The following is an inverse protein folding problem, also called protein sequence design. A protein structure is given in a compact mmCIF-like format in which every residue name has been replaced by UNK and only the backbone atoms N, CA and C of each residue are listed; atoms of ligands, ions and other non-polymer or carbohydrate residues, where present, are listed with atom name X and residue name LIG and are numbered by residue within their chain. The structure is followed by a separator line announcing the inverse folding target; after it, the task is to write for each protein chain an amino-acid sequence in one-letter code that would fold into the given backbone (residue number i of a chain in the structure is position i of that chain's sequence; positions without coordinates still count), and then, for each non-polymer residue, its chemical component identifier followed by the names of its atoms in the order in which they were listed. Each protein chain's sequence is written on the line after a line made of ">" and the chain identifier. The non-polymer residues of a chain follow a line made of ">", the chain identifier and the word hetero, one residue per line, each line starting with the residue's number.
data_IF_426951556779
#
_entry.id   IF_426951556779
#
_cell.length_a   1.000
_cell.length_b   1.000
_cell.length_c   1.000
_cell.angle_alpha   90.00
_cell.angle_beta   90.00
_cell.angle_gamma   90.00
#
_symmetry.space_group_name_H-M   'P 1'
#
loop_
_entity.id
_entity.type
_entity.pdbx_description
1 polymer ?
#
# COMPACT_ATOMS: atom_id res chain seq x y z
N UNK A 1 38.43 8.23 -7.37
CA UNK A 1 37.40 9.21 -7.86
C UNK A 1 36.46 8.11 -7.26
N UNK A 2 35.79 8.25 -6.09
CA UNK A 2 34.90 7.24 -5.59
C UNK A 2 34.01 6.48 -5.80
N UNK A 3 33.87 5.22 -5.53
CA UNK A 3 33.37 4.27 -5.67
C UNK A 3 31.76 4.50 -5.99
N UNK A 4 31.15 4.11 -7.26
CA UNK A 4 29.20 4.27 -7.04
C UNK A 4 28.86 2.77 -6.58
N UNK A 5 28.53 3.24 -5.56
CA UNK A 5 28.01 2.14 -4.32
C UNK A 5 26.36 2.44 -5.43
N UNK A 6 26.09 1.04 -5.87
CA UNK A 6 24.94 1.14 -6.46
C UNK A 6 23.52 0.88 -5.73
N UNK A 7 23.33 2.21 -4.43
CA UNK A 7 22.09 1.91 -3.71
C UNK A 7 21.03 1.38 -4.35
N UNK A 8 20.95 0.27 -4.21
CA UNK A 8 19.74 -0.58 -4.17
C UNK A 8 18.61 0.19 -4.19
N UNK A 9 17.38 0.87 -5.39
CA UNK A 9 16.33 1.99 -5.15
C UNK A 9 15.45 0.82 -4.52
N UNK A 10 14.56 1.88 -4.11
CA UNK A 10 13.33 1.46 -3.27
C UNK A 10 12.14 1.17 -4.28
N UNK A 11 12.18 1.54 -5.87
CA UNK A 11 12.04 0.57 -7.06
C UNK A 11 12.19 -0.70 -7.60
N UNK A 12 13.03 -0.74 -6.60
CA UNK A 12 13.63 -2.55 -6.99
C UNK A 12 12.82 -3.42 -6.16
N UNK A 13 11.93 -3.10 -5.23
CA UNK A 13 11.39 -3.82 -3.82
C UNK A 13 10.00 -4.20 -4.79
N UNK A 14 9.75 -5.47 -5.08
CA UNK A 14 8.51 -6.02 -5.51
C UNK A 14 7.86 -5.45 -4.66
N UNK A 15 7.24 -5.53 -3.52
CA UNK A 15 6.47 -4.81 -2.38
C UNK A 15 5.70 -3.46 -2.50
N UNK A 16 6.97 -2.56 -2.83
CA UNK A 16 7.13 -1.53 -3.61
C UNK A 16 6.03 -1.00 -5.02
N UNK A 17 6.23 -2.40 -6.17
CA UNK A 17 5.97 -2.01 -7.30
C UNK A 17 4.44 -2.50 -6.63
N UNK A 18 4.04 -3.85 -5.96
CA UNK A 18 2.82 -3.89 -6.08
C UNK A 18 1.91 -3.28 -5.44
N UNK A 19 2.49 -2.50 -4.39
CA UNK A 19 1.85 -1.17 -4.03
C UNK A 19 1.45 -0.31 -4.62
N UNK A 20 2.35 0.07 -5.72
CA UNK A 20 2.26 1.36 -6.65
C UNK A 20 0.48 0.85 -7.76
N UNK A 21 0.53 -0.96 -7.96
CA UNK A 21 -0.05 -1.22 -8.87
C UNK A 21 -1.50 -0.78 -7.90
N UNK A 22 -1.73 -1.56 -6.83
CA UNK A 22 -2.86 -1.33 -5.71
C UNK A 22 -2.96 -0.14 -5.79
N UNK A 23 -2.22 1.06 -5.20
CA UNK A 23 -2.73 1.96 -5.35
C UNK A 23 -3.14 3.06 -6.73
N UNK A 24 -2.91 2.47 -7.83
CA UNK A 24 -3.72 3.20 -9.51
C UNK A 24 -4.97 2.24 -9.34
N UNK A 25 -5.02 1.01 -8.95
CA UNK A 25 -6.30 0.08 -9.40
C UNK A 25 -7.46 0.62 -8.71
N UNK A 26 -7.02 1.24 -6.96
CA UNK A 26 -8.01 1.79 -6.07
C UNK A 26 -8.31 3.69 -6.86
N UNK A 27 -7.36 4.06 -7.45
CA UNK A 27 -7.83 5.66 -7.69
C UNK A 27 -8.45 5.52 -8.88
N UNK A 28 -8.32 4.61 -9.99
CA UNK A 28 -9.10 4.00 -10.98
C UNK A 28 -10.31 3.96 -10.68
N UNK A 29 -10.73 2.94 -9.73
CA UNK A 29 -12.07 2.26 -9.41
C UNK A 29 -12.72 3.63 -8.91
N UNK A 30 -12.05 4.52 -8.30
CA UNK A 30 -12.95 5.76 -7.42
C UNK A 30 -13.04 6.75 -8.27
N UNK A 31 -12.26 7.04 -9.29
CA UNK A 31 -12.77 7.94 -10.35
C UNK A 31 -13.76 7.38 -11.08
N UNK A 32 -13.82 6.28 -11.06
CA UNK A 32 -15.49 5.54 -12.18
C UNK A 32 -16.28 5.12 -10.88
N UNK A 33 -16.25 5.42 -9.59
CA UNK A 33 -17.39 5.13 -9.02
C UNK A 33 -18.60 5.75 -9.15
N UNK A 34 -20.06 4.79 -9.80
CA UNK A 34 -21.40 5.48 -9.45
C UNK A 34 -22.02 4.99 -8.23
N UNK A 35 -22.67 6.13 -7.35
CA UNK A 35 -23.34 6.45 -6.62
C UNK A 35 -24.12 7.95 -6.08
N UNK A 36 -25.29 7.55 -5.83
CA UNK A 36 -26.54 8.66 -5.46
C UNK A 36 -25.50 9.99 -5.60
N UNK A 37 -24.93 10.06 -4.50
CA UNK A 37 -23.80 11.27 -4.52
C UNK A 37 -22.42 10.84 -4.29
N UNK A 38 -21.75 11.80 -4.96
CA UNK A 38 -20.04 11.32 -4.74
C UNK A 38 -19.52 11.51 -3.06
N UNK A 39 -19.49 10.90 -2.27
CA UNK A 39 -18.75 10.52 -0.80
C UNK A 39 -17.23 10.96 -0.74
N UNK A 40 -16.92 12.82 -1.35
CA UNK A 40 -15.53 13.07 -1.07
C UNK A 40 -14.55 12.78 -0.12
N UNK A 41 -15.13 12.62 1.13
CA UNK A 41 -14.05 12.60 2.13
C UNK A 41 -14.14 11.25 2.94
N UNK A 42 -14.49 9.81 2.11
CA UNK A 42 -14.20 8.70 2.12
C UNK A 42 -13.48 8.49 0.63
N UNK A 43 -13.69 9.37 -0.24
CA UNK A 43 -12.91 8.45 -1.49
C UNK A 43 -11.32 9.07 -1.10
N UNK A 44 -11.01 10.56 -0.57
CA UNK A 44 -10.29 10.75 -0.07
C UNK A 44 -9.13 10.08 0.78
N UNK A 45 -10.03 9.89 1.70
CA UNK A 45 -9.13 8.95 2.70
C UNK A 45 -9.10 7.57 2.55
N UNK A 46 -9.43 6.63 1.22
CA UNK A 46 -8.96 5.66 1.10
C UNK A 46 -7.69 6.03 -0.81
N UNK A 47 -7.75 7.23 -0.80
CA UNK A 47 -6.73 7.70 -1.57
C UNK A 47 -5.86 7.69 -1.47
N UNK A 48 -5.61 8.54 -0.01
CA UNK A 48 -4.47 8.86 1.05
C UNK A 48 -4.12 8.03 1.86
N UNK A 49 -4.99 6.89 2.17
CA UNK A 49 -4.60 5.47 2.54
C UNK A 49 -3.81 4.55 1.89
N UNK A 50 -4.58 4.56 0.51
CA UNK A 50 -3.59 3.26 -0.73
C UNK A 50 -2.42 4.04 -0.79
N UNK A 51 -2.29 5.64 -0.89
CA UNK A 51 -1.47 5.90 -1.32
C UNK A 51 0.04 6.45 -0.38
N UNK A 52 -0.23 5.76 1.14
CA UNK A 52 0.20 5.84 2.31
C UNK A 52 1.30 4.94 1.91
N UNK A 53 0.86 3.70 1.55
CA UNK A 53 1.56 2.03 1.53
C UNK A 53 2.89 2.66 0.99
N UNK A 54 3.09 2.57 -0.57
CA UNK A 54 3.88 2.86 -1.08
C UNK A 54 5.20 4.01 -0.69
N UNK A 55 4.26 4.98 -0.22
CA UNK A 55 5.20 6.16 0.01
C UNK A 55 6.17 5.90 1.47
N UNK A 56 5.40 4.55 2.13
CA UNK A 56 6.29 4.28 3.50
C UNK A 56 7.56 3.63 3.22
N UNK A 57 6.62 2.24 2.09
CA UNK A 57 7.81 2.04 1.59
C UNK A 57 9.17 2.29 1.63
N UNK A 58 9.03 3.32 0.18
CA UNK A 58 10.04 4.10 -0.26
C UNK A 58 10.70 4.60 0.72
N UNK A 59 9.93 5.68 1.55
CA UNK A 59 10.52 6.22 2.49
C UNK A 59 11.47 5.58 3.30
N UNK A 60 10.48 4.58 4.24
CA UNK A 60 11.74 3.43 4.81
C UNK A 60 12.11 3.00 4.49
N UNK A 61 12.90 2.79 3.12
CA UNK A 61 14.05 2.28 2.46
C UNK A 61 15.21 2.70 2.35
N UNK A 62 15.05 4.36 2.50
CA UNK A 62 15.58 5.22 2.20
C UNK A 62 16.33 6.42 3.77
N UNK A 63 16.06 5.16 5.08
CA UNK A 63 16.34 5.66 6.41
C UNK A 63 17.42 5.14 6.37
N UNK A 64 18.40 5.43 7.57
CA UNK A 64 19.81 4.76 7.84
C UNK A 64 19.66 3.62 9.11
N UNK A 65 18.67 3.82 9.88
CA UNK A 65 17.90 2.68 10.45
C UNK A 65 17.41 1.63 10.40
N UNK A 66 18.01 0.15 10.40
CA UNK A 66 16.82 -0.71 10.10
C UNK A 66 15.98 -0.62 11.18
N UNK A 67 15.79 -0.07 12.61
CA UNK A 67 14.60 -0.15 13.15
C UNK A 67 13.49 0.98 12.54
N UNK A 68 14.30 2.46 12.25
CA UNK A 68 13.24 3.42 11.30
C UNK A 68 12.97 2.26 10.01
N UNK A 69 13.54 1.50 9.27
CA UNK A 69 12.90 0.95 8.17
C UNK A 69 12.27 0.39 8.49
N UNK A 70 11.71 -0.61 9.62
CA UNK A 70 10.93 -1.58 10.32
C UNK A 70 9.55 -0.68 10.53
N UNK A 71 10.01 0.38 11.01
CA UNK A 71 8.34 1.34 11.66
C UNK A 71 7.78 1.60 10.55
N UNK A 72 8.52 2.24 9.46
CA UNK A 72 7.71 2.82 8.14
C UNK A 72 6.65 1.50 7.78
N UNK A 73 7.73 -0.01 7.74
CA UNK A 73 7.06 -0.91 7.00
C UNK A 73 5.81 -0.68 8.05
N UNK A 74 5.71 -0.87 9.02
CA UNK A 74 4.85 -1.36 9.67
C UNK A 74 3.28 -0.43 9.77
N UNK A 75 3.75 1.77 9.24
CA UNK A 75 2.85 2.15 8.96
C UNK A 75 2.65 2.07 7.79
N UNK A 76 3.27 1.70 6.61
CA UNK A 76 2.78 1.10 5.31
C UNK A 76 1.93 -0.03 5.40
N UNK A 77 1.79 -0.95 6.54
CA UNK A 77 0.73 -2.24 6.97
C UNK A 77 -0.42 -1.51 7.57
N UNK A 78 -0.26 -0.42 7.98
CA UNK A 78 -1.39 0.29 8.78
C UNK A 78 -2.44 0.47 7.73
N UNK A 79 -1.73 1.26 6.67
CA UNK A 79 -2.48 2.03 5.66
C UNK A 79 -2.88 1.20 4.93
N UNK A 80 -2.45 0.05 4.64
CA UNK A 80 -3.02 -1.22 4.03
C UNK A 80 -4.53 -1.73 4.76
N UNK A 81 -4.69 -1.69 5.78
CA UNK A 81 -5.42 -1.83 6.84
C UNK A 81 -6.45 -0.72 6.77
N UNK A 82 -6.24 0.15 6.68
CA UNK A 82 -7.76 1.28 5.95
C UNK A 82 -8.03 1.33 4.72
N UNK A 83 -7.11 0.69 3.97
CA UNK A 83 -7.25 1.10 2.77
C UNK A 83 -8.28 -0.37 2.67
N UNK A 84 -8.37 -1.30 3.04
CA UNK A 84 -9.24 -2.81 3.21
C UNK A 84 -10.69 -2.58 4.23
N UNK A 85 -10.41 -1.65 5.09
CA UNK A 85 -11.52 -1.06 5.54
C UNK A 85 -12.86 -0.79 5.01
N UNK A 86 -12.03 0.63 4.39
CA UNK A 86 -12.75 1.45 3.26
C UNK A 86 -13.30 0.55 1.90
N UNK A 87 -12.72 -0.44 1.22
CA UNK A 87 -13.07 -1.52 0.50
C UNK A 87 -14.07 -1.96 1.20
N UNK A 88 -14.04 -2.57 1.93
CA UNK A 88 -15.00 -3.08 2.36
C UNK A 88 -16.58 -2.23 2.33
N UNK A 89 -15.96 -1.25 3.07
CA UNK A 89 -17.39 -0.48 3.49
C UNK A 89 -17.84 -0.03 2.13
N UNK A 90 -17.19 0.30 1.32
CA UNK A 90 -17.61 0.54 -0.02
C UNK A 90 -18.50 -1.03 -0.77
N UNK A 91 -17.94 -2.21 -0.12
CA UNK A 91 -18.56 -3.43 -0.58
C UNK A 91 -19.65 -3.36 -0.10
N UNK A 92 -19.82 -3.28 1.07
CA UNK A 92 -21.22 -3.49 1.86
C UNK A 92 -22.18 -2.19 1.52
N UNK A 93 -22.05 -0.98 1.34
CA UNK A 93 -22.81 -0.06 0.35
C UNK A 93 -23.14 -0.23 -0.77
N UNK A 94 -22.67 -1.62 -1.65
CA UNK A 94 -22.92 -1.64 -3.18
C UNK A 94 -22.51 -0.73 -3.89
N UNK A 95 -21.36 0.24 -3.40
CA UNK A 95 -20.54 1.00 -4.93
C UNK A 95 -19.43 -0.15 -5.65
N UNK A 96 -19.75 -1.29 -4.98
CA UNK A 96 -18.57 -2.06 -5.37
C UNK A 96 -18.58 -3.32 -5.70
N UNK A 97 -18.28 -4.15 -7.26
CA UNK A 97 -19.04 -5.44 -7.17
C UNK A 97 -18.27 -6.57 -6.21
N UNK A 98 -19.03 -7.68 -5.42
CA UNK A 98 -17.51 -8.38 -4.88
C UNK A 98 -16.76 -9.09 -6.07
N UNK A 99 -17.18 -8.98 -6.76
CA UNK A 99 -15.71 -9.37 -7.62
C UNK A 99 -14.26 -8.17 -7.70
N UNK A 100 -14.46 -6.93 -8.08
CA UNK A 100 -14.11 -5.57 -7.77
C UNK A 100 -13.21 -6.11 -6.21
N UNK A 101 -14.06 -6.20 -5.23
CA UNK A 101 -13.46 -6.39 -4.05
C UNK A 101 -12.65 -7.97 -3.74
N UNK A 102 -12.66 -8.75 -4.20
CA UNK A 102 -12.23 -9.90 -4.03
C UNK A 102 -11.07 -9.41 -4.71
N UNK A 103 -10.82 -9.03 -5.85
CA UNK A 103 -9.60 -9.08 -6.38
C UNK A 103 -8.61 -7.78 -5.86
N UNK A 104 -9.18 -6.80 -5.15
CA UNK A 104 -8.34 -5.63 -5.09
C UNK A 104 -8.20 -6.11 -2.87
N UNK A 105 -8.61 -6.89 -2.71
CA UNK A 105 -8.32 -7.64 -1.49
C UNK A 105 -7.33 -8.86 -1.84
N UNK A 106 -7.57 -9.89 -2.32
CA UNK A 106 -6.38 -10.18 -2.72
C UNK A 106 -4.99 -9.68 -3.29
N UNK A 107 -4.79 -8.46 -3.94
CA UNK A 107 -3.69 -7.87 -4.08
C UNK A 107 -3.22 -7.51 -2.69
N UNK A 108 -4.61 -6.95 -2.30
CA UNK A 108 -3.58 -6.22 -0.81
C UNK A 108 -3.50 -7.51 0.50
N UNK A 109 -3.66 -8.55 0.27
CA UNK A 109 -3.36 -9.54 1.45
C UNK A 109 -1.79 -10.14 0.70
N UNK A 110 -1.61 -10.28 -0.55
CA UNK A 110 -0.32 -10.02 -1.20
C UNK A 110 0.87 -9.41 -0.66
N UNK A 111 0.50 -8.16 -0.69
CA UNK A 111 1.27 -6.81 -0.21
C UNK A 111 1.33 -7.34 1.12
N UNK A 112 0.45 -7.36 2.12
CA UNK A 112 0.57 -7.44 3.33
C UNK A 112 1.33 -8.94 3.84
N UNK A 113 1.47 -9.87 2.78
CA UNK A 113 2.55 -10.72 2.97
C UNK A 113 4.16 -10.28 2.99
N UNK A 114 4.08 -9.66 1.41
CA UNK A 114 5.57 -9.34 1.02
C UNK A 114 5.72 -8.43 2.59
N UNK A 115 4.79 -7.52 3.22
CA UNK A 115 5.33 -6.20 4.25
C UNK A 115 5.99 -7.17 5.24
N UNK A 116 5.30 -8.10 5.57
CA UNK A 116 5.74 -9.07 6.70
C UNK A 116 6.73 -10.06 6.53
N UNK A 117 7.30 -10.14 5.28
CA UNK A 117 7.92 -11.37 4.91
C UNK A 117 9.63 -9.76 5.26
N UNK A 118 9.37 -9.27 4.79
CA UNK A 118 10.50 -8.06 4.74
C UNK A 118 10.75 -7.41 5.74
N UNK A 119 9.88 -7.07 6.86
CA UNK A 119 10.29 -7.05 8.11
C UNK A 119 10.69 -7.83 8.92
N UNK A 120 10.25 -9.41 8.63
CA UNK A 120 10.90 -10.57 9.10
C UNK A 120 12.10 -10.60 8.79
N UNK A 121 12.52 -10.62 7.41
CA UNK A 121 14.00 -10.70 6.55
C UNK A 121 15.09 -9.43 7.60
N UNK A 122 14.51 -8.04 7.66
CA UNK A 122 15.18 -6.96 7.79
C UNK A 122 15.47 -7.55 9.81
N UNK A 123 14.52 -8.02 10.19
CA UNK A 123 14.78 -8.34 11.81
C UNK A 123 15.96 -9.37 12.52
N UNK A 124 15.88 -10.55 10.98
CA UNK A 124 16.46 -11.57 10.82
C UNK A 124 18.18 -10.88 10.58
N UNK A 125 18.72 -10.06 10.22
CA UNK A 125 19.97 -9.31 9.34
C UNK A 125 20.38 -8.31 10.82
N UNK A 126 19.41 -8.15 11.86
CA UNK A 126 19.88 -6.74 13.05
C UNK A 126 20.53 -7.55 14.27
#
# INVERSE_FOLDING_TARGET
>A
MKDGDTQSSYKDLIVWQRSMILANDVIDLVDHLETDRKHYRLIEQLEAAVTSIPMNVAEGKGRDSKKEYVHFLYISRGSLYETLTLLEIFQMRGWITPEIYQELENQSNEIAKMLKGLINSIYKSM
#
